data_IF_593310131028
#
_entry.id   IF_593310131028
#
_cell.length_a   1.000
_cell.length_b   1.000
_cell.length_c   1.000
_cell.angle_alpha   90.00
_cell.angle_beta   90.00
_cell.angle_gamma   90.00
#
_symmetry.space_group_name_H-M   'P 1'
#
loop_
_entity.id
_entity.type
_entity.pdbx_description
1 polymer ?
#
# COMPACT_ATOMS: atom_id res chain seq x y z
N UNK A 1 -2.80 -68.93 -42.05
CA UNK A 1 -3.25 -67.80 -41.58
C UNK A 1 -3.99 -68.14 -40.20
N UNK A 2 -3.34 -67.21 -39.21
CA UNK A 2 -2.58 -65.50 -39.37
C UNK A 2 -2.16 -65.57 -37.99
N UNK A 3 -1.01 -64.34 -38.43
CA UNK A 3 0.27 -63.82 -37.67
C UNK A 3 0.00 -62.17 -36.89
N UNK A 4 0.00 -62.39 -35.75
CA UNK A 4 0.70 -61.29 -34.85
C UNK A 4 0.90 -61.75 -33.49
N UNK A 5 2.10 -60.50 -33.55
CA UNK A 5 3.39 -60.74 -32.39
C UNK A 5 2.72 -59.10 -31.42
N UNK A 6 2.95 -59.20 -30.18
CA UNK A 6 4.02 -58.46 -29.26
C UNK A 6 3.24 -58.49 -27.88
N UNK A 7 4.21 -59.27 -26.81
CA UNK A 7 5.12 -58.39 -26.42
C UNK A 7 5.32 -57.49 -25.23
N UNK A 8 5.44 -58.11 -24.02
CA UNK A 8 6.06 -57.43 -22.77
C UNK A 8 5.19 -56.73 -21.70
N UNK A 9 4.74 -57.63 -20.52
CA UNK A 9 4.55 -56.98 -19.53
C UNK A 9 6.04 -56.32 -19.00
N UNK A 10 5.69 -55.06 -18.56
CA UNK A 10 6.65 -54.49 -17.69
C UNK A 10 5.18 -53.22 -16.67
N UNK A 11 5.67 -53.76 -15.71
CA UNK A 11 5.12 -52.58 -14.11
C UNK A 11 5.62 -51.31 -14.63
N UNK A 12 4.03 -50.57 -13.89
CA UNK A 12 3.78 -49.82 -13.68
C UNK A 12 3.49 -49.44 -12.06
N UNK A 13 5.13 -48.99 -11.49
CA UNK A 13 4.94 -48.54 -10.37
C UNK A 13 4.21 -47.43 -9.90
N UNK A 14 3.48 -47.29 -9.10
CA UNK A 14 2.82 -46.19 -8.53
C UNK A 14 3.52 -44.60 -8.16
N UNK A 15 3.69 -43.91 -8.71
CA UNK A 15 4.23 -42.51 -8.61
C UNK A 15 2.80 -41.47 -7.87
N UNK A 16 2.76 -41.15 -6.36
CA UNK A 16 1.69 -40.94 -5.79
C UNK A 16 2.46 -39.33 -6.13
N UNK A 17 1.52 -38.30 -7.39
CA UNK A 17 1.80 -36.95 -7.31
C UNK A 17 1.20 -35.94 -5.95
N UNK A 18 1.69 -35.69 -4.99
CA UNK A 18 1.75 -34.95 -4.06
C UNK A 18 1.86 -33.77 -4.54
N UNK A 19 0.23 -33.12 -5.07
CA UNK A 19 0.23 -31.65 -4.97
C UNK A 19 0.32 -30.86 -3.78
N UNK A 20 1.37 -30.48 -3.46
CA UNK A 20 1.91 -29.52 -2.77
C UNK A 20 1.10 -28.31 -3.35
N UNK A 21 0.14 -27.82 -2.84
CA UNK A 21 -0.58 -26.71 -3.19
C UNK A 21 0.20 -25.49 -2.53
N UNK A 22 1.21 -25.63 -2.40
CA UNK A 22 2.26 -24.01 -2.03
C UNK A 22 1.64 -22.98 -2.55
N UNK A 23 1.07 -22.11 -1.26
CA UNK A 23 -0.12 -21.12 -1.39
C UNK A 23 1.66 -20.08 -1.73
N UNK A 24 1.87 -19.64 -2.72
CA UNK A 24 2.83 -19.27 -3.01
C UNK A 24 2.19 -17.48 -2.65
N UNK A 25 2.47 -17.05 -1.08
CA UNK A 25 2.65 -15.89 -1.19
C UNK A 25 2.81 -15.42 -2.40
N UNK A 26 1.75 -14.83 -3.48
CA UNK A 26 2.81 -14.02 -4.36
C UNK A 26 2.49 -12.71 -4.00
N UNK A 27 3.90 -12.76 -3.42
CA UNK A 27 4.36 -11.00 -3.81
C UNK A 27 4.54 -10.43 -5.32
N UNK A 28 3.67 -9.57 -5.03
CA UNK A 28 3.70 -9.15 -6.84
C UNK A 28 5.26 -8.43 -6.39
N UNK A 29 5.87 -8.96 -7.57
CA UNK A 29 7.31 -8.36 -7.93
C UNK A 29 6.81 -7.04 -7.80
N UNK A 30 8.17 -6.29 -7.13
CA UNK A 30 7.82 -4.56 -7.06
C UNK A 30 7.31 -3.75 -6.04
N UNK A 31 6.65 -4.75 -5.33
CA UNK A 31 5.58 -3.73 -4.13
C UNK A 31 6.10 -3.90 -2.36
N UNK A 32 7.74 -3.68 -2.61
CA UNK A 32 8.26 -3.75 -0.97
C UNK A 32 7.57 -2.74 -0.36
N UNK A 33 7.29 -3.27 1.20
CA UNK A 33 7.05 -2.24 1.69
C UNK A 33 7.86 -1.75 2.91
N UNK A 34 8.39 -0.81 3.30
CA UNK A 34 8.86 -0.25 4.20
C UNK A 34 8.46 0.40 5.13
N UNK A 35 8.79 -0.09 6.54
CA UNK A 35 7.90 0.86 7.50
C UNK A 35 8.84 1.42 8.29
N UNK A 36 9.11 3.04 9.13
CA UNK A 36 9.87 3.54 9.67
C UNK A 36 8.97 4.36 10.67
N UNK A 37 9.33 4.16 12.08
CA UNK A 37 8.51 4.66 13.18
C UNK A 37 9.84 5.92 13.41
N UNK A 38 8.86 6.98 13.94
CA UNK A 38 9.27 8.18 14.49
C UNK A 38 8.23 8.93 15.17
N UNK A 39 8.99 10.04 15.48
CA UNK A 39 7.74 10.82 16.43
C UNK A 39 8.25 12.36 15.17
N UNK A 40 6.54 12.54 15.51
CA UNK A 40 5.92 13.84 14.32
C UNK A 40 6.69 15.35 15.64
N UNK A 41 7.24 15.89 14.78
CA UNK A 41 8.26 17.19 15.39
C UNK A 41 7.43 18.32 14.61
N UNK A 42 6.84 18.59 13.45
CA UNK A 42 6.13 19.31 12.96
C UNK A 42 5.06 18.84 12.03
N UNK A 43 4.13 19.99 12.07
CA UNK A 43 2.66 19.46 11.41
C UNK A 43 2.32 20.81 10.59
N UNK A 44 2.09 20.96 9.41
CA UNK A 44 1.60 22.62 8.87
C UNK A 44 0.31 21.54 7.77
N UNK A 45 -0.72 22.63 7.70
CA UNK A 45 -1.83 22.92 6.30
C UNK A 45 -1.17 22.74 5.61
N UNK A 46 -1.23 22.14 4.20
CA UNK A 46 -0.38 22.49 2.77
C UNK A 46 -1.55 21.97 1.78
N UNK A 47 -1.10 22.63 0.92
CA UNK A 47 -1.99 22.21 -0.24
C UNK A 47 -1.53 21.01 -0.94
N UNK A 48 -2.17 20.03 -1.56
CA UNK A 48 -1.40 18.39 -1.46
C UNK A 48 -0.72 18.91 -2.92
N UNK A 49 -1.03 19.94 -3.99
CA UNK A 49 -0.10 19.79 -5.18
C UNK A 49 0.61 20.45 -5.15
N UNK A 50 1.03 22.02 -4.63
CA UNK A 50 2.23 22.09 -4.28
C UNK A 50 3.30 21.96 -3.19
N UNK A 51 3.13 21.34 -2.55
CA UNK A 51 3.72 20.10 -1.46
C UNK A 51 4.70 19.10 -1.78
N UNK A 52 4.52 18.14 -2.79
CA UNK A 52 4.73 17.14 -3.36
C UNK A 52 6.05 17.37 -3.92
N UNK A 53 6.87 18.53 -4.32
CA UNK A 53 7.97 18.64 -4.58
C UNK A 53 9.34 18.71 -4.34
N UNK A 54 9.15 18.57 -2.48
CA UNK A 54 10.55 18.75 -1.84
C UNK A 54 10.74 17.24 -1.30
N UNK A 55 10.93 16.64 -1.58
CA UNK A 55 11.65 14.97 -1.04
C UNK A 55 10.74 14.93 -0.34
N UNK A 56 9.49 15.28 0.08
CA UNK A 56 8.16 14.88 0.66
C UNK A 56 7.53 13.31 -0.11
N UNK A 57 7.14 12.59 1.04
CA UNK A 57 6.32 10.77 0.45
C UNK A 57 4.98 11.33 0.14
N UNK A 58 4.25 11.32 -0.76
CA UNK A 58 3.21 11.77 -0.61
C UNK A 58 2.05 10.34 0.07
N UNK A 59 1.78 10.39 1.18
CA UNK A 59 0.66 9.69 1.21
C UNK A 59 -0.62 9.92 1.04
N UNK A 60 -1.68 8.89 1.02
CA UNK A 60 -3.34 9.19 1.51
C UNK A 60 -3.66 8.93 -0.40
N UNK A 61 -4.70 9.55 -0.80
CA UNK A 61 -5.60 9.32 -1.89
C UNK A 61 -4.76 10.07 -2.82
N UNK A 62 -4.24 11.49 -2.50
CA UNK A 62 -3.92 12.67 -3.37
C UNK A 62 -2.41 11.57 -3.66
N UNK A 63 -1.21 10.97 -3.30
CA UNK A 63 -0.46 10.09 -3.88
C UNK A 63 -0.61 9.20 -4.33
N UNK A 64 -1.75 8.09 -4.53
CA UNK A 64 -2.09 7.22 -5.48
C UNK A 64 -2.69 8.33 -6.54
N UNK A 65 -3.10 9.41 -6.81
CA UNK A 65 -3.68 10.18 -8.13
C UNK A 65 -2.31 10.88 -8.67
N UNK A 66 -1.45 10.77 -8.41
CA UNK A 66 0.03 11.49 -8.54
C UNK A 66 0.76 10.16 -9.02
N UNK A 67 0.71 8.84 -8.34
CA UNK A 67 1.72 7.56 -8.99
C UNK A 67 0.79 6.54 -10.05
N UNK A 68 -0.41 7.18 -10.19
CA UNK A 68 -1.58 6.43 -11.12
C UNK A 68 -1.33 6.63 -12.69
N UNK A 69 -0.02 7.56 -13.17
CA UNK A 69 0.39 8.37 -14.29
C UNK A 69 1.27 7.20 -14.75
N UNK A 70 2.16 6.20 -14.04
CA UNK A 70 3.06 5.52 -13.81
C UNK A 70 2.93 4.77 -14.48
N UNK A 71 1.39 3.95 -14.32
CA UNK A 71 1.27 2.38 -14.23
C UNK A 71 1.02 2.31 -15.95
N UNK A 72 0.90 1.10 -16.52
CA UNK A 72 1.24 0.53 -17.90
C UNK A 72 -0.26 0.87 -18.61
N UNK A 73 -0.21 1.14 -19.90
CA UNK A 73 -1.12 1.89 -20.78
C UNK A 73 -2.44 0.84 -20.69
N UNK A 74 -2.17 -0.46 -20.51
CA UNK A 74 -3.21 -1.46 -20.66
C UNK A 74 -4.28 -1.20 -19.59
N UNK A 75 -3.68 -0.93 -18.15
CA UNK A 75 -4.50 -0.49 -17.03
C UNK A 75 -5.43 0.83 -17.16
N UNK A 76 -4.80 1.87 -17.76
CA UNK A 76 -5.28 3.47 -18.19
C UNK A 76 -6.37 3.28 -19.38
N UNK A 77 -6.37 2.46 -20.22
CA UNK A 77 -7.05 2.25 -21.30
C UNK A 77 -8.41 1.54 -20.72
N UNK A 78 -8.28 0.48 -19.96
CA UNK A 78 -9.50 -0.28 -19.39
C UNK A 78 -10.41 1.27 -18.52
N UNK A 79 -9.48 1.64 -17.77
CA UNK A 79 -10.83 2.96 -16.48
C UNK A 79 -10.72 3.70 -17.73
N UNK A 80 -10.10 3.96 -18.77
CA UNK A 80 -10.91 5.34 -19.71
C UNK A 80 -11.90 4.51 -20.54
N UNK A 81 -11.87 3.62 -21.35
CA UNK A 81 -12.97 3.21 -22.10
C UNK A 81 -14.78 2.82 -21.42
N UNK A 82 -14.98 3.71 -20.17
CA UNK A 82 -16.15 3.45 -19.66
C UNK A 82 -16.16 4.68 -18.78
N UNK A 83 -16.39 5.87 -19.47
CA UNK A 83 -17.03 7.41 -19.24
C UNK A 83 -16.67 8.09 -17.75
N UNK A 84 -16.10 7.09 -16.88
CA UNK A 84 -16.27 7.89 -15.53
C UNK A 84 -14.42 7.29 -15.06
N UNK A 85 -13.31 7.24 -15.50
CA UNK A 85 -12.31 6.22 -14.79
C UNK A 85 -11.95 6.92 -13.15
N UNK A 86 -11.54 5.65 -12.50
CA UNK A 86 -11.00 6.25 -11.20
C UNK A 86 -10.57 7.80 -10.94
N UNK A 87 -9.44 7.75 -12.12
CA UNK A 87 -8.57 9.40 -11.54
C UNK A 87 -9.70 10.88 -11.91
N UNK A 88 -10.99 10.53 -12.66
CA UNK A 88 -12.10 11.58 -12.45
C UNK A 88 -12.58 11.10 -11.13
N UNK A 89 -12.90 10.17 -10.99
CA UNK A 89 -13.83 9.88 -9.19
C UNK A 89 -12.41 10.50 -7.96
N UNK A 90 -11.96 10.15 -8.29
CA UNK A 90 -10.38 11.06 -7.10
C UNK A 90 -10.51 12.24 -7.45
N UNK A 91 -10.54 12.94 -8.63
CA UNK A 91 -10.41 14.33 -8.36
C UNK A 91 -12.04 14.82 -8.67
N UNK A 92 -12.97 14.51 -8.31
CA UNK A 92 -14.01 14.76 -7.77
C UNK A 92 -14.07 14.44 -6.51
N UNK A 93 -13.69 13.92 -6.15
CA UNK A 93 -13.18 14.16 -4.46
C UNK A 93 -12.46 15.01 -4.17
N UNK A 94 -11.58 14.98 -4.66
CA UNK A 94 -10.54 15.90 -4.15
C UNK A 94 -11.30 17.44 -4.75
N UNK A 95 -12.06 17.87 -5.70
CA UNK A 95 -12.14 19.19 -6.06
C UNK A 95 -12.79 20.44 -4.98
N UNK A 96 -13.30 19.75 -3.77
CA UNK A 96 -13.70 20.07 -2.61
C UNK A 96 -12.47 20.58 -1.26
N UNK A 97 -11.53 19.39 -1.41
CA UNK A 97 -10.62 19.42 -0.40
C UNK A 97 -9.32 19.03 -0.27
N UNK A 98 -8.05 19.69 -1.39
CA UNK A 98 -6.77 19.76 -1.85
C UNK A 98 -6.18 19.94 -0.14
N UNK A 99 -6.90 20.42 0.78
CA UNK A 99 -5.81 20.82 2.29
C UNK A 99 -5.40 19.39 2.49
N UNK A 100 -4.43 19.69 3.01
CA UNK A 100 -3.61 17.82 3.85
C UNK A 100 -2.82 18.92 4.80
N UNK A 101 -1.54 17.96 4.75
CA UNK A 101 -1.18 18.12 6.38
C UNK A 101 0.47 17.27 5.58
N UNK A 102 1.46 18.43 5.86
CA UNK A 102 2.73 18.25 6.06
C UNK A 102 3.45 17.45 7.02
N UNK A 103 3.63 16.94 7.44
CA UNK A 103 4.29 16.13 8.67
C UNK A 103 6.01 15.61 8.62
N UNK A 104 6.64 16.67 9.64
CA UNK A 104 7.79 15.96 9.32
C UNK A 104 7.83 14.91 11.03
N UNK A 105 8.68 14.02 10.17
CA UNK A 105 8.57 12.76 11.47
C UNK A 105 10.42 12.46 11.88
N UNK A 106 10.62 12.74 13.05
CA UNK A 106 11.61 12.58 13.07
C UNK A 106 12.52 10.66 13.45
N UNK A 107 12.75 10.29 12.62
CA UNK A 107 12.82 9.07 12.98
C UNK A 107 14.59 8.31 13.96
N UNK A 108 14.83 9.42 14.70
CA UNK A 108 16.10 8.93 15.57
C UNK A 108 17.19 9.41 15.01
N UNK A 109 18.32 9.71 15.52
CA UNK A 109 19.86 9.19 15.08
C UNK A 109 19.93 10.89 14.13
N UNK A 110 18.97 11.65 14.05
CA UNK A 110 19.35 12.65 13.68
C UNK A 110 18.93 12.56 11.41
N UNK A 111 17.74 11.53 11.39
CA UNK A 111 16.92 10.76 10.39
C UNK A 111 15.90 11.44 10.51
N UNK A 112 15.41 12.56 9.43
CA UNK A 112 13.76 13.07 8.93
C UNK A 112 13.08 12.20 7.90
N UNK A 113 11.72 12.16 8.14
CA UNK A 113 10.88 12.56 6.62
C UNK A 113 9.80 12.82 6.86
N UNK A 114 9.79 13.52 5.33
CA UNK A 114 8.59 14.52 5.29
C UNK A 114 7.55 13.48 4.59
N UNK A 115 6.23 13.65 5.63
CA UNK A 115 5.09 13.09 4.39
C UNK A 115 4.44 14.14 4.75
N UNK A 116 3.50 13.59 3.42
CA UNK A 116 2.67 15.02 2.96
C UNK A 116 0.94 13.81 2.50
N UNK A 117 0.05 14.35 3.65
CA UNK A 117 -1.05 13.20 3.91
C UNK A 117 -2.47 14.35 4.22
N UNK A 118 -3.41 13.34 3.18
CA UNK A 118 -4.75 13.95 3.34
C UNK A 118 -5.68 13.84 4.70
N UNK A 119 -4.77 12.66 5.66
CA UNK A 119 -4.98 12.53 7.29
C UNK A 119 -4.81 13.68 7.87
N UNK A 120 -5.74 14.31 8.61
CA UNK A 120 -5.42 15.49 9.63
C UNK A 120 -5.78 14.91 11.19
N UNK A 121 -5.25 13.64 11.74
CA UNK A 121 -5.53 13.89 12.87
C UNK A 121 -4.52 13.55 13.36
N UNK A 122 -3.03 13.03 12.52
CA UNK A 122 -1.51 13.01 13.14
C UNK A 122 -1.32 14.35 13.88
N UNK A 123 -0.42 14.87 14.71
CA UNK A 123 -0.12 15.97 15.63
C UNK A 123 1.11 15.99 16.37
N UNK A 124 1.52 16.78 16.38
CA UNK A 124 2.90 17.20 16.58
C UNK A 124 2.90 16.26 18.21
N UNK A 125 4.26 15.17 18.60
CA UNK A 125 4.46 14.83 19.58
C UNK A 125 4.16 13.35 19.36
N UNK A 126 2.90 12.74 18.39
CA UNK A 126 2.69 11.59 18.06
C UNK A 126 3.59 10.68 17.78
N UNK A 127 3.39 9.20 18.08
CA UNK A 127 4.09 8.62 17.77
C UNK A 127 3.49 8.05 16.77
N UNK A 128 4.44 7.28 15.93
CA UNK A 128 3.89 7.15 14.09
C UNK A 128 4.66 6.49 13.35
N UNK A 129 3.79 5.29 12.40
CA UNK A 129 4.16 4.55 11.40
C UNK A 129 4.62 5.15 10.40
N UNK A 130 5.27 5.48 9.53
CA UNK A 130 5.65 6.08 7.58
C UNK A 130 5.50 4.93 7.07
N UNK A 131 4.90 4.10 6.32
CA UNK A 131 4.52 3.07 5.63
C UNK A 131 5.01 3.46 4.43
N UNK A 132 5.98 2.92 3.26
CA UNK A 132 5.71 3.10 2.19
C UNK A 132 6.40 2.17 1.32
N UNK A 133 4.94 2.10 0.19
CA UNK A 133 4.92 0.89 -0.89
C UNK A 133 6.12 1.45 -1.92
N UNK A 134 6.82 0.38 -2.56
CA UNK A 134 7.64 0.65 -3.81
C UNK A 134 6.91 1.31 -4.91
N UNK A 135 5.65 0.95 -4.86
CA UNK A 135 4.69 2.06 -6.22
C UNK A 135 4.92 3.16 -5.57
N UNK A 136 5.34 3.84 -4.52
CA UNK A 136 5.52 5.73 -4.50
C UNK A 136 4.17 6.03 -3.77
N UNK A 137 3.47 4.98 -3.03
CA UNK A 137 2.57 5.55 -2.33
C UNK A 137 2.99 5.36 -0.51
N UNK A 138 2.26 6.55 -0.16
CA UNK A 138 2.76 6.29 1.27
C UNK A 138 1.11 6.34 2.23
N UNK A 139 1.78 6.06 3.65
CA UNK A 139 0.51 6.16 5.08
C UNK A 139 1.55 6.54 6.00
N UNK A 140 1.00 7.60 6.69
CA UNK A 140 1.30 8.18 8.27
C UNK A 140 0.02 7.23 8.76
N UNK A 141 0.62 6.78 10.15
CA UNK A 141 -0.48 6.02 11.25
C UNK A 141 -0.54 5.93 12.49
N UNK A 142 -0.95 6.80 13.21
CA UNK A 142 -0.70 6.90 14.46
C UNK A 142 -0.40 5.61 15.54
N UNK A 143 0.91 5.50 16.24
CA UNK A 143 0.72 3.91 16.87
C UNK A 143 1.04 4.03 18.56
N UNK A 144 1.02 3.23 19.26
CA UNK A 144 1.66 3.53 20.90
C UNK A 144 2.86 4.42 20.98
N UNK A 145 2.69 5.31 21.94
CA UNK A 145 3.90 6.01 21.96
C UNK A 145 5.81 4.82 22.51
N UNK A 146 5.14 3.48 23.02
CA UNK A 146 6.01 2.82 23.20
C UNK A 146 6.72 2.03 22.39
N UNK A 147 6.14 1.93 21.07
CA UNK A 147 6.72 1.76 20.03
C UNK A 147 7.97 2.39 19.53
N UNK A 148 7.95 3.79 19.58
CA UNK A 148 8.93 4.69 19.36
C UNK A 148 10.22 4.67 20.39
N UNK A 149 9.81 4.27 21.34
CA UNK A 149 11.03 3.89 22.75
C UNK A 149 11.60 2.82 22.03
N UNK A 150 10.96 1.62 21.58
CA UNK A 150 11.05 0.61 21.62
C UNK A 150 12.18 0.94 19.90
N UNK A 151 11.59 1.19 19.24
CA UNK A 151 12.29 1.84 17.65
C UNK A 151 13.97 2.92 17.78
N UNK A 152 13.63 3.65 18.56
CA UNK A 152 15.04 3.74 18.60
C UNK A 152 15.95 3.27 19.98
N UNK A 153 15.89 2.22 20.78
CA UNK A 153 16.27 1.29 21.13
C UNK A 153 16.75 0.24 20.56
N UNK A 154 15.79 0.41 19.18
CA UNK A 154 16.45 -1.00 18.26
C UNK A 154 16.13 -2.47 19.03
N UNK A 155 14.98 -2.04 19.66
CA UNK A 155 14.21 -3.29 19.95
C UNK A 155 12.34 -3.79 19.91
N UNK A 156 12.20 -3.21 18.56
CA UNK A 156 11.24 -3.81 17.77
C UNK A 156 11.52 -5.31 17.76
N UNK A 157 10.70 -6.21 18.19
CA UNK A 157 10.95 -7.70 17.64
C UNK A 157 10.34 -8.01 16.61
N UNK A 158 10.49 -9.31 15.95
CA UNK A 158 10.45 -9.80 14.49
C UNK A 158 8.75 -9.97 14.53
N UNK A 159 8.20 -10.40 15.69
CA UNK A 159 6.51 -10.60 15.12
C UNK A 159 5.47 -9.12 15.51
N UNK A 160 6.47 -8.36 16.24
CA UNK A 160 5.68 -6.85 16.05
C UNK A 160 5.67 -6.58 14.60
N UNK A 161 7.00 -6.24 14.14
CA UNK A 161 7.58 -5.94 12.97
C UNK A 161 6.64 -6.71 11.85
N UNK A 162 6.43 -7.89 12.03
CA UNK A 162 5.48 -8.75 10.96
C UNK A 162 4.36 -8.09 10.79
N UNK A 163 3.69 -8.01 11.97
CA UNK A 163 2.38 -7.71 12.95
C UNK A 163 2.03 -6.30 11.65
N UNK A 164 2.73 -5.11 11.92
CA UNK A 164 2.86 -3.90 11.10
C UNK A 164 2.97 -4.43 9.90
N UNK A 165 3.62 -4.60 9.40
CA UNK A 165 3.77 -5.20 7.97
C UNK A 165 2.76 -5.93 7.57
N UNK A 166 1.94 -6.44 7.81
CA UNK A 166 0.73 -7.22 7.55
C UNK A 166 -0.42 -6.05 7.68
N UNK A 167 -0.21 -4.78 8.30
CA UNK A 167 -1.20 -4.07 8.81
C UNK A 167 -1.40 -3.14 7.57
N UNK A 168 0.11 -2.71 6.93
CA UNK A 168 0.60 -2.01 6.09
C UNK A 168 0.34 -2.21 4.62
N UNK A 169 0.40 -4.07 4.85
CA UNK A 169 0.08 -4.50 2.99
C UNK A 169 -1.83 -4.68 2.95
N UNK A 170 -2.51 -4.05 3.82
CA UNK A 170 -3.49 -4.35 3.72
C UNK A 170 -4.23 -2.76 3.78
N UNK A 171 -4.07 -2.13 4.27
CA UNK A 171 -4.23 -0.69 3.94
C UNK A 171 -3.56 -0.78 2.40
N UNK A 172 -2.38 -1.16 2.13
CA UNK A 172 -2.01 -0.97 0.58
C UNK A 172 -2.90 -1.53 -0.48
N UNK A 173 -2.87 -2.74 -0.33
CA UNK A 173 -4.62 -3.47 -1.10
C UNK A 173 -5.82 -2.90 -0.58
N UNK A 174 -6.11 -2.24 0.48
CA UNK A 174 -7.16 -1.04 0.45
C UNK A 174 -7.27 -0.14 -0.66
N UNK A 175 -6.19 0.65 -0.99
CA UNK A 175 -6.15 1.60 -1.52
C UNK A 175 -5.89 1.00 -3.30
N UNK A 176 -5.06 0.15 -3.05
CA UNK A 176 -5.20 -0.70 -4.73
C UNK A 176 -6.61 -1.31 -5.23
N UNK A 177 -6.92 -1.47 -4.36
CA UNK A 177 -8.97 -1.91 -4.91
C UNK A 177 -9.70 -0.45 -4.95
N UNK A 178 -9.62 0.40 -4.50
CA UNK A 178 -10.33 1.55 -4.13
C UNK A 178 -10.05 1.88 -5.99
N UNK A 179 -8.54 1.75 -6.74
CA UNK A 179 -7.96 2.56 -7.67
C UNK A 179 -8.77 1.63 -8.72
N UNK A 180 -9.32 0.14 -8.44
CA UNK A 180 -9.64 -0.51 -9.48
C UNK A 180 -11.52 -0.36 -9.61
N UNK A 181 -11.83 0.44 -8.75
CA UNK A 181 -13.54 0.94 -8.56
C UNK A 181 -13.68 1.30 -9.79
N UNK A 182 -14.94 1.17 -10.83
CA UNK A 182 -15.22 1.70 -12.09
C UNK A 182 -16.65 2.36 -12.03
N UNK A 183 -17.02 2.28 -11.04
CA UNK A 183 -18.13 3.50 -10.10
C UNK A 183 -17.74 4.57 -9.04
N UNK A 184 -18.76 5.18 -8.80
CA UNK A 184 -18.64 5.94 -7.85
C UNK A 184 -19.32 5.50 -6.17
N UNK A 185 -20.49 4.27 -6.15
CA UNK A 185 -20.68 3.33 -5.22
C UNK A 185 -19.78 2.87 -4.85
N UNK A 186 -18.72 1.59 -5.98
CA UNK A 186 -18.24 1.39 -5.63
C UNK A 186 -16.38 1.55 -4.73
N UNK A 187 -16.26 2.70 -5.54
CA UNK A 187 -15.56 3.79 -5.23
C UNK A 187 -15.79 4.37 -4.15
N UNK A 188 -16.54 4.71 -3.32
CA UNK A 188 -17.15 5.07 -1.69
C UNK A 188 -17.24 4.07 -1.31
N UNK A 189 -17.54 2.63 -1.46
CA UNK A 189 -17.41 1.53 -0.37
C UNK A 189 -15.75 1.17 -0.19
N UNK A 190 -14.88 1.33 -1.40
CA UNK A 190 -13.56 1.22 -1.65
C UNK A 190 -12.96 2.39 -0.33
N UNK A 191 -13.61 3.04 -0.70
CA UNK A 191 -12.86 4.65 0.18
C UNK A 191 -13.19 4.58 1.43
N UNK A 192 -14.43 3.89 2.07
CA UNK A 192 -14.84 3.32 3.21
C UNK A 192 -13.89 2.49 3.98
N UNK A 193 -13.17 1.56 2.96
CA UNK A 193 -12.71 0.49 3.56
C UNK A 193 -10.88 1.05 3.68
N UNK A 194 -10.62 1.63 2.44
CA UNK A 194 -9.18 2.58 3.04
C UNK A 194 -9.17 3.54 4.04
N UNK A 195 -10.36 4.20 4.64
CA UNK A 195 -10.47 5.16 5.99
C UNK A 195 -10.43 4.10 7.31
N UNK A 196 -11.27 2.96 7.13
CA UNK A 196 -10.79 1.63 8.23
C UNK A 196 -9.48 1.04 7.92
N UNK A 197 -8.59 0.84 6.64
CA UNK A 197 -7.71 0.41 7.17
C UNK A 197 -6.32 0.64 7.31
N UNK A 198 -6.45 1.95 6.80
CA UNK A 198 -5.11 3.31 7.03
C UNK A 198 -4.98 3.89 7.78
N UNK A 199 -6.70 4.36 8.65
CA UNK A 199 -6.71 5.01 9.78
C UNK A 199 -6.68 6.73 8.86
N UNK A 200 -7.36 6.84 7.98
CA UNK A 200 -7.88 8.03 6.96
C UNK A 200 -9.04 8.56 7.47
#
# INVERSE_FOLDING_TARGET
MLKQNNRNLALLSGLALLLISGSALAQRSGQSMSIQTGVVIAAQAVNLQSAAGRGAVVGGIAGYATTSSRRSSSRRARNTLIGAGTGALIARSAEGNLNGMQYTVDLGNGSQIVVVSDQTQVRVGDCVNVEQAGSGTANVRRVAESLCEAAFANQVDEELQAYMNREADMCLEAKERMMEAETDEAFEVAMRRVKFLCDD
#
